data_IF_144357391563
#
_entry.id   IF_144357391563
#
_cell.length_a   1.000
_cell.length_b   1.000
_cell.length_c   1.000
_cell.angle_alpha   90.00
_cell.angle_beta   90.00
_cell.angle_gamma   90.00
#
_symmetry.space_group_name_H-M   'P 1'
#
loop_
_entity.id
_entity.type
_entity.pdbx_description
1 polymer ?
#
# COMPACT_ATOMS: atom_id res chain seq x y z
N UNK A 1 10.17 -36.37 -5.94
CA UNK A 1 12.02 -35.13 -4.64
C UNK A 1 12.70 -34.09 -5.43
N UNK A 2 12.38 -34.33 -7.00
CA UNK A 2 13.16 -32.70 -7.87
C UNK A 2 12.07 -32.21 -8.05
N UNK A 3 10.85 -32.29 -8.12
CA UNK A 3 9.52 -30.97 -8.16
C UNK A 3 9.70 -30.04 -6.98
N UNK A 4 9.97 -30.42 -6.23
CA UNK A 4 9.25 -29.48 -4.65
C UNK A 4 10.97 -28.85 -4.88
N UNK A 5 11.82 -29.42 -4.79
CA UNK A 5 12.85 -28.40 -4.71
C UNK A 5 12.77 -27.30 -6.01
N UNK A 6 12.69 -28.03 -7.29
CA UNK A 6 12.56 -26.61 -8.30
C UNK A 6 11.35 -25.39 -8.21
N UNK A 7 10.24 -26.28 -7.72
CA UNK A 7 9.14 -24.95 -6.51
C UNK A 7 10.00 -24.45 -5.92
N UNK A 8 10.63 -24.61 -4.79
CA UNK A 8 11.26 -23.83 -3.32
C UNK A 8 12.42 -22.96 -3.83
N UNK A 9 13.08 -23.68 -5.08
CA UNK A 9 14.08 -22.68 -6.06
C UNK A 9 13.08 -21.58 -7.09
N UNK A 10 12.23 -21.89 -7.66
CA UNK A 10 11.52 -20.94 -8.17
C UNK A 10 10.59 -19.68 -7.32
N UNK A 11 10.10 -19.95 -6.38
CA UNK A 11 9.47 -19.55 -5.16
C UNK A 11 10.72 -18.64 -4.38
N UNK A 12 12.19 -19.17 -4.40
CA UNK A 12 13.14 -18.36 -3.63
C UNK A 12 13.39 -17.71 -5.30
N UNK A 13 13.70 -17.41 -5.89
CA UNK A 13 14.15 -16.73 -7.55
C UNK A 13 13.06 -15.73 -8.03
N UNK A 14 12.05 -16.17 -7.40
CA UNK A 14 10.64 -14.91 -7.51
C UNK A 14 10.60 -14.05 -6.30
N UNK A 15 11.19 -14.85 -5.57
CA UNK A 15 11.64 -13.63 -3.70
C UNK A 15 12.68 -13.07 -4.20
N UNK A 16 13.65 -13.41 -4.66
CA UNK A 16 14.75 -12.94 -5.17
C UNK A 16 15.12 -12.16 -6.20
N UNK A 17 14.03 -11.63 -6.84
CA UNK A 17 13.52 -10.93 -7.59
C UNK A 17 14.68 -9.63 -7.68
N UNK A 18 15.52 -9.12 -8.30
CA UNK A 18 16.46 -7.82 -7.89
C UNK A 18 15.43 -6.53 -6.87
N UNK A 19 15.58 -6.78 -5.60
CA UNK A 19 14.64 -5.96 -4.56
C UNK A 19 15.16 -4.62 -5.16
N UNK A 20 14.92 -3.82 -6.04
CA UNK A 20 15.36 -2.49 -6.71
C UNK A 20 15.06 -1.43 -5.17
N UNK A 21 16.12 -0.92 -5.02
CA UNK A 21 16.97 0.50 -3.92
C UNK A 21 15.53 0.72 -4.74
N UNK A 22 15.10 1.90 -4.76
CA UNK A 22 14.01 2.49 -5.62
C UNK A 22 14.95 4.07 -6.26
N UNK A 23 15.84 3.34 -7.53
CA UNK A 23 16.47 4.49 -7.84
C UNK A 23 16.89 3.64 -9.71
N UNK A 24 15.48 3.61 -10.28
CA UNK A 24 15.73 3.70 -11.53
C UNK A 24 14.54 3.67 -12.26
N UNK A 25 12.82 4.22 -11.70
CA UNK A 25 11.79 4.13 -12.23
C UNK A 25 10.70 4.88 -11.63
N UNK A 26 10.93 6.23 -10.92
CA UNK A 26 9.64 6.71 -10.69
C UNK A 26 8.99 6.03 -9.11
N UNK A 27 9.75 5.19 -8.21
CA UNK A 27 9.17 4.78 -7.81
C UNK A 27 10.03 4.32 -6.00
N UNK A 28 9.09 5.01 -4.80
CA UNK A 28 9.72 5.08 -3.46
C UNK A 28 10.22 3.55 -2.69
N UNK A 29 10.72 4.14 -1.17
CA UNK A 29 11.04 2.98 -0.42
C UNK A 29 10.00 2.06 -0.22
N UNK A 30 8.80 2.83 -0.18
CA UNK A 30 7.73 2.31 0.77
C UNK A 30 6.89 1.03 0.07
N UNK A 31 7.20 0.27 0.76
CA UNK A 31 6.35 -1.16 -0.26
C UNK A 31 4.72 -0.80 0.79
N UNK A 32 3.71 -0.98 0.06
CA UNK A 32 2.37 -1.79 0.15
C UNK A 32 2.62 -3.14 0.37
N UNK A 33 2.12 -4.11 1.40
CA UNK A 33 2.66 -5.41 1.24
C UNK A 33 1.06 -6.11 1.14
N UNK A 34 -0.25 -5.41 2.06
CA UNK A 34 -1.53 -5.50 1.97
C UNK A 34 -2.16 -4.70 2.44
N UNK A 35 -3.39 -4.62 2.20
CA UNK A 35 -4.53 -4.33 2.02
C UNK A 35 -5.83 -5.03 3.19
N UNK A 36 -6.24 -4.91 4.28
CA UNK A 36 -7.31 -5.18 4.93
C UNK A 36 -8.47 -4.22 4.99
N UNK A 37 -9.54 -4.97 4.82
CA UNK A 37 -10.86 -4.30 4.92
C UNK A 37 -11.68 -4.54 6.09
N UNK A 38 -11.65 -4.01 6.89
CA UNK A 38 -12.27 -4.03 8.12
C UNK A 38 -14.13 -2.97 7.41
N UNK A 39 -14.01 -2.38 6.64
CA UNK A 39 -15.20 -1.88 6.91
C UNK A 39 -16.31 -2.93 6.21
N UNK A 40 -17.70 -2.32 5.71
CA UNK A 40 -18.79 -3.37 5.43
C UNK A 40 -19.06 -2.93 3.67
N UNK A 41 -18.11 -3.01 3.31
CA UNK A 41 -18.24 -2.31 1.84
C UNK A 41 -16.87 -2.82 1.07
N UNK A 42 -17.06 -3.29 -0.05
CA UNK A 42 -15.88 -3.33 -1.15
C UNK A 42 -15.01 -2.29 -1.31
N UNK A 43 -13.66 -2.67 -1.30
CA UNK A 43 -12.14 -1.44 -1.12
C UNK A 43 -12.33 -1.98 -2.79
N UNK A 44 -11.77 -1.64 -3.54
CA UNK A 44 -11.31 -1.28 -4.90
C UNK A 44 -10.00 -0.66 -4.84
N UNK A 45 -9.34 -1.23 -4.94
CA UNK A 45 -7.30 -0.79 -5.39
C UNK A 45 -6.80 -0.82 -6.31
N UNK A 46 -5.94 0.34 -6.79
CA UNK A 46 -4.86 0.19 -7.90
C UNK A 46 -3.38 0.09 -7.56
N UNK A 47 -2.87 -0.73 -8.19
CA UNK A 47 -1.29 -0.51 -7.76
C UNK A 47 -0.78 -0.06 -9.22
N UNK A 48 -0.18 0.63 -9.10
CA UNK A 48 1.19 1.01 -10.82
C UNK A 48 1.84 0.13 -10.74
N UNK A 49 2.40 -0.26 -9.74
CA UNK A 49 3.94 -1.30 -9.54
C UNK A 49 4.12 -2.26 -10.67
N UNK A 50 3.27 -3.25 -10.84
CA UNK A 50 3.49 -4.15 -11.93
C UNK A 50 2.22 -4.07 -13.08
N UNK A 51 2.20 -2.97 -13.49
CA UNK A 51 1.72 -2.23 -14.95
C UNK A 51 0.62 -2.12 -14.89
N UNK A 52 -0.14 -1.15 -13.28
CA UNK A 52 -1.58 -1.19 -13.08
C UNK A 52 -2.67 -2.07 -13.23
N UNK A 53 -1.99 -2.79 -11.85
CA UNK A 53 -2.61 -4.01 -11.21
C UNK A 53 -4.13 -2.92 -10.69
N UNK A 54 -5.50 -3.94 -10.19
CA UNK A 54 -6.43 -3.66 -10.16
C UNK A 54 -7.22 -5.03 -9.35
N UNK A 55 -7.65 -4.36 -8.09
CA UNK A 55 -8.83 -5.69 -7.63
C UNK A 55 -9.78 -4.90 -6.81
N UNK A 56 -10.37 -6.04 -5.81
CA UNK A 56 -11.62 -5.83 -5.05
C UNK A 56 -11.43 -6.71 -4.20
N UNK A 57 -11.29 -5.92 -2.46
CA UNK A 57 -11.53 -6.72 -1.29
C UNK A 57 -12.74 -6.62 -0.61
N UNK A 58 -13.23 -7.55 -0.49
CA UNK A 58 -14.58 -8.01 0.46
C UNK A 58 -14.33 -7.28 1.65
N UNK A 59 -15.55 -6.83 2.21
CA UNK A 59 -16.10 -6.81 3.60
C UNK A 59 -15.04 -7.67 4.66
N UNK A 60 -14.32 -7.81 5.85
CA UNK A 60 -14.15 -8.70 6.34
C UNK A 60 -12.67 -9.04 5.78
N UNK A 61 -12.14 -9.06 4.82
CA UNK A 61 -10.70 -9.68 4.38
C UNK A 61 -9.55 -8.52 4.32
N UNK A 62 -8.55 -9.40 4.04
CA UNK A 62 -7.24 -9.08 3.84
C UNK A 62 -7.08 -9.33 2.71
N UNK A 63 -6.14 -9.07 1.71
CA UNK A 63 -5.57 -9.08 0.08
C UNK A 63 -3.87 -8.83 0.70
N UNK A 64 -3.53 -9.72 0.36
CA UNK A 64 -1.97 -9.54 0.29
C UNK A 64 -1.44 -10.39 -0.84
N UNK A 65 -1.80 -10.97 -2.09
CA UNK A 65 -1.35 -11.43 -3.07
C UNK A 65 -0.46 -9.87 -3.77
N UNK A 66 0.48 -10.72 -5.09
CA UNK A 66 1.07 -9.96 -5.96
C UNK A 66 0.40 -8.99 -6.40
N UNK A 67 -0.80 -8.92 -7.25
CA UNK A 67 -1.53 -7.06 -7.17
C UNK A 67 -1.40 -6.42 -6.27
N UNK A 68 -1.92 -6.35 -4.90
CA UNK A 68 -1.77 -5.45 -4.17
C UNK A 68 -0.26 -4.93 -4.13
N UNK A 69 0.65 -5.93 -3.67
CA UNK A 69 2.02 -5.92 -3.13
C UNK A 69 2.84 -4.66 -3.99
N UNK A 70 3.68 -3.54 -3.89
CA UNK A 70 4.20 -3.04 -4.80
C UNK A 70 4.95 -1.58 -4.03
N UNK A 71 5.87 -1.39 -5.02
CA UNK A 71 6.30 0.14 -4.26
C UNK A 71 5.20 1.34 -4.54
N UNK A 72 5.13 2.52 -3.86
CA UNK A 72 4.67 3.37 -3.90
C UNK A 72 5.02 4.55 -5.29
N UNK A 73 4.99 5.05 -6.24
CA UNK A 73 5.35 5.94 -6.77
C UNK A 73 5.75 7.05 -6.04
N UNK A 74 6.83 7.97 -6.22
CA UNK A 74 7.29 9.31 -5.72
C UNK A 74 6.33 10.24 -6.18
N UNK A 75 6.10 11.15 -5.60
CA UNK A 75 4.55 12.42 -5.73
C UNK A 75 4.84 12.71 -7.03
N UNK A 76 5.87 13.12 -7.74
CA UNK A 76 6.13 13.64 -9.18
C UNK A 76 5.95 12.50 -10.13
N UNK A 77 5.41 11.44 -10.41
CA UNK A 77 5.12 10.42 -10.88
C UNK A 77 3.72 11.05 -11.73
N UNK A 78 3.47 10.54 -12.50
CA UNK A 78 1.58 10.80 -13.18
C UNK A 78 0.81 9.21 -12.58
N UNK A 79 1.25 8.33 -12.41
CA UNK A 79 0.90 7.30 -11.75
C UNK A 79 0.89 6.91 -9.90
N UNK A 80 -0.51 6.66 -9.75
CA UNK A 80 -0.68 6.79 -8.09
C UNK A 80 -0.97 5.34 -7.29
N UNK A 81 -0.88 5.07 -6.25
CA UNK A 81 -1.34 4.12 -5.77
C UNK A 81 -2.49 4.70 -5.10
N UNK A 82 -4.08 3.71 -5.24
CA UNK A 82 -4.97 4.20 -4.82
C UNK A 82 -5.37 3.07 -4.50
N UNK A 83 -6.84 3.49 -3.46
CA UNK A 83 -8.06 2.81 -2.81
C UNK A 83 -9.21 3.74 -2.80
N UNK A 84 -10.45 2.63 -2.50
CA UNK A 84 -11.78 3.11 -2.98
C UNK A 84 -12.50 2.40 -2.29
N UNK A 85 -13.09 3.44 -1.49
CA UNK A 85 -14.16 2.86 -0.14
C UNK A 85 -15.39 3.33 -0.32
N UNK A 86 -16.40 3.31 0.24
CA UNK A 86 -17.69 4.04 1.00
C UNK A 86 -17.26 4.07 2.38
N UNK A 87 -16.93 5.35 2.51
CA UNK A 87 -17.29 6.21 4.17
C UNK A 87 -18.64 6.42 4.62
N UNK A 88 -18.86 5.46 5.21
CA UNK A 88 -20.89 5.42 5.79
C UNK A 88 -20.85 6.62 6.87
N UNK A 89 -19.69 7.20 7.69
CA UNK A 89 -20.05 8.86 8.21
C UNK A 89 -20.32 9.63 7.26
N UNK A 90 -19.87 9.56 6.03
CA UNK A 90 -20.48 10.74 5.47
C UNK A 90 -21.17 10.53 4.18
N UNK A 91 -21.41 9.07 4.16
CA UNK A 91 -22.31 8.05 3.24
C UNK A 91 -21.73 8.47 1.51
N UNK A 92 -20.37 8.33 1.38
CA UNK A 92 -19.83 8.63 -0.18
C UNK A 92 -18.84 7.80 -0.16
N UNK A 93 -18.28 7.60 -2.24
CA UNK A 93 -17.37 7.04 -1.82
C UNK A 93 -16.07 7.83 -1.83
N UNK A 94 -14.82 7.35 -1.55
CA UNK A 94 -13.88 8.08 -0.91
C UNK A 94 -12.75 7.44 -1.86
N UNK A 95 -11.85 8.46 -2.56
CA UNK A 95 -10.51 7.98 -2.90
C UNK A 95 -9.37 8.54 -2.33
N UNK A 96 -8.57 7.69 -2.26
CA UNK A 96 -7.36 7.69 -1.72
C UNK A 96 -6.02 7.84 -2.31
N UNK A 97 -5.19 8.74 -2.73
CA UNK A 97 -3.93 8.55 -3.45
C UNK A 97 -2.88 8.39 -2.33
N UNK A 98 -2.39 7.46 -2.31
CA UNK A 98 -0.95 6.94 -1.69
C UNK A 98 0.37 7.99 -2.34
N UNK A 99 1.13 8.47 -1.49
CA UNK A 99 2.22 9.36 -2.33
C UNK A 99 3.08 9.18 -1.27
N UNK A 100 4.38 8.76 -2.25
CA UNK A 100 5.45 8.49 -1.27
C UNK A 100 6.41 10.04 -1.82
N UNK A 101 6.84 11.10 -0.57
CA UNK A 101 7.62 12.30 -1.11
C UNK A 101 8.86 12.01 -0.95
N UNK A 102 9.49 11.18 -0.43
CA UNK A 102 11.31 10.64 -0.46
C UNK A 102 11.53 10.40 0.74
N UNK A 103 12.23 11.70 1.11
CA UNK A 103 12.88 11.46 2.52
C UNK A 103 12.05 11.16 3.80
N UNK A 104 11.52 9.54 3.87
CA UNK A 104 10.56 9.96 5.54
C UNK A 104 9.36 9.98 5.06
N UNK A 105 8.82 10.73 3.82
CA UNK A 105 7.06 10.76 4.10
C UNK A 105 6.32 10.39 3.51
N UNK A 106 5.66 9.80 3.82
CA UNK A 106 3.88 9.33 2.91
C UNK A 106 3.24 10.67 2.85
N UNK A 107 2.67 11.40 1.89
CA UNK A 107 1.44 11.73 2.31
C UNK A 107 0.04 11.07 1.50
N UNK A 108 -0.90 11.18 1.78
CA UNK A 108 -2.12 10.76 1.21
C UNK A 108 -3.46 12.00 1.01
N UNK A 109 -3.88 12.15 -0.11
CA UNK A 109 -4.73 13.00 -0.60
C UNK A 109 -6.32 12.10 -0.70
N UNK A 110 -7.35 12.68 -0.30
CA UNK A 110 -8.63 12.80 -0.41
C UNK A 110 -9.08 13.65 -0.81
N UNK A 111 -10.22 14.21 -1.69
CA UNK A 111 -11.05 15.17 -1.75
C UNK A 111 -10.64 16.83 -1.63
N UNK A 112 -9.51 16.60 -1.92
CA UNK A 112 -8.80 17.97 -1.51
C UNK A 112 -7.90 18.44 0.10
N UNK A 113 -8.55 17.27 0.84
CA UNK A 113 -7.58 16.93 2.46
C UNK A 113 -6.04 16.06 2.11
N UNK A 114 -5.26 16.99 2.33
CA UNK A 114 -3.43 16.23 2.50
C UNK A 114 -3.41 16.17 3.92
N UNK A 115 -3.10 15.05 4.22
CA UNK A 115 -2.04 14.61 5.33
C UNK A 115 -0.65 13.99 4.97
N UNK A 116 -0.07 14.34 5.63
CA UNK A 116 1.25 14.16 5.82
C UNK A 116 1.70 13.03 6.82
N UNK A 117 1.86 12.01 6.97
CA UNK A 117 2.60 11.15 8.15
C UNK A 117 3.88 10.77 7.63
N UNK A 118 4.57 10.91 9.24
CA UNK A 118 6.10 10.07 9.06
C UNK A 118 6.05 8.65 8.82
N UNK A 119 6.38 7.84 7.85
CA UNK A 119 6.82 6.48 8.18
C UNK A 119 7.70 5.88 8.65
N UNK A 120 8.51 6.27 9.15
CA UNK A 120 9.82 5.87 9.37
C UNK A 120 10.66 7.05 9.86
N UNK A 121 11.21 6.23 11.46
CA UNK A 121 12.66 6.93 11.82
C UNK A 121 13.85 6.08 11.49
N UNK A 122 15.14 6.89 11.24
CA UNK A 122 16.01 5.94 10.29
C UNK A 122 15.65 5.73 8.73
N UNK A 123 16.34 6.23 7.80
CA UNK A 123 16.71 5.88 6.31
C UNK A 123 16.70 4.20 6.68
N UNK A 124 15.67 3.47 6.34
CA UNK A 124 16.13 1.71 6.02
C UNK A 124 16.85 1.92 4.92
N UNK A 125 18.13 1.07 4.91
CA UNK A 125 18.77 0.71 3.72
C UNK A 125 17.72 -0.48 2.73
N UNK A 126 17.01 -0.54 2.91
CA UNK A 126 16.22 -1.67 2.71
C UNK A 126 14.07 -0.84 2.22
N UNK A 127 13.75 -1.90 1.82
CA UNK A 127 12.21 -1.38 1.68
C UNK A 127 11.41 -1.06 3.26
N UNK A 128 10.32 -0.65 3.31
CA UNK A 128 9.81 -0.41 4.21
C UNK A 128 8.27 -1.06 4.27
N UNK A 129 7.98 -1.83 4.40
CA UNK A 129 6.14 -2.61 4.49
C UNK A 129 5.01 -1.97 5.19
N UNK A 130 4.44 -1.60 4.65
CA UNK A 130 3.10 -1.33 4.98
C UNK A 130 1.40 -1.77 4.92
N UNK A 131 0.78 -1.96 5.65
CA UNK A 131 -0.50 -2.24 5.88
C UNK A 131 -1.18 -0.88 5.85
N UNK A 132 -2.28 -1.23 4.86
CA UNK A 132 -3.53 -0.07 4.35
C UNK A 132 -4.44 -0.75 5.44
N UNK A 133 -5.69 0.00 6.49
CA UNK A 133 -6.88 -0.82 7.16
C UNK A 133 -7.63 0.28 6.87
N UNK A 134 -8.35 -0.42 6.13
CA UNK A 134 -9.68 0.60 5.67
C UNK A 134 -11.21 0.17 6.83
N UNK A 135 -11.39 1.31 7.22
CA UNK A 135 -12.69 0.76 8.19
C UNK A 135 -13.87 1.84 7.69
N UNK A 136 -15.22 1.85 8.26
CA UNK A 136 -16.07 2.31 7.72
C UNK A 136 -16.02 3.41 7.96
N UNK A 137 -15.43 4.44 8.66
CA UNK A 137 -15.15 5.50 8.59
C UNK A 137 -13.91 6.48 8.40
N UNK A 138 -13.31 5.44 7.60
CA UNK A 138 -12.03 6.09 7.45
C UNK A 138 -11.07 5.37 7.44
N UNK A 139 -9.44 5.05 7.27
CA UNK A 139 -8.78 4.44 7.41
C UNK A 139 -7.03 4.91 8.01
N UNK A 140 -6.63 3.49 8.17
CA UNK A 140 -5.08 3.48 8.46
C UNK A 140 -4.07 3.17 7.62
N UNK A 141 -2.56 3.78 8.06
CA UNK A 141 -1.58 3.51 8.11
C UNK A 141 -0.67 2.52 9.07
N UNK A 142 -0.29 1.55 8.72
CA UNK A 142 0.53 0.53 9.78
C UNK A 142 1.75 0.36 9.05
N UNK A 143 3.20 0.23 9.68
CA UNK A 143 4.11 0.25 9.87
C UNK A 143 3.94 -1.52 10.01
N UNK A 144 4.33 -2.26 9.68
CA UNK A 144 4.14 -3.99 9.17
C UNK A 144 5.17 -3.99 10.27
N UNK A 145 6.54 -4.12 10.20
CA UNK A 145 7.76 -4.58 10.84
C UNK A 145 7.30 -3.71 12.32
N UNK A 146 7.83 -2.34 12.89
CA UNK A 146 7.19 -1.91 14.19
C UNK A 146 5.81 -2.42 14.89
N UNK A 147 5.07 -3.02 13.95
CA UNK A 147 3.94 -3.12 14.32
C UNK A 147 2.96 -1.14 15.10
N UNK A 148 3.56 -0.30 14.70
CA UNK A 148 3.03 0.87 14.72
C UNK A 148 2.07 1.74 14.05
N UNK A 149 0.77 2.59 14.17
CA UNK A 149 0.31 3.20 13.24
C UNK A 149 1.13 4.79 13.21
N UNK A 150 1.37 4.64 11.45
CA UNK A 150 1.81 5.82 11.39
C UNK A 150 1.00 6.83 11.21
N UNK A 151 0.12 6.61 10.23
CA UNK A 151 -1.03 7.55 9.47
C UNK A 151 -2.34 7.23 9.94
N UNK A 152 -3.16 8.04 9.51
CA UNK A 152 -4.75 8.08 8.72
C UNK A 152 -6.04 8.84 8.67
N UNK A 153 -6.98 8.53 8.46
CA UNK A 153 -7.82 10.00 8.49
C UNK A 153 -9.11 9.12 8.94
N UNK A 154 -9.82 9.87 10.30
CA UNK A 154 -10.67 9.01 10.37
C UNK A 154 -12.41 10.23 10.51
N UNK A 155 -13.74 10.11 9.94
CA UNK A 155 -14.78 10.87 10.50
C UNK A 155 -15.18 10.44 11.79
N UNK A 156 -16.07 11.01 12.75
CA UNK A 156 -16.91 11.45 13.28
C UNK A 156 -18.36 12.43 13.50
#
# INVERSE_FOLDING_TARGET
>A
MAESYEKLQQARKEASAPVGLGDGGGYGNTWVQKITNNGNHVVHFVNPYHGTTTGDIQPGETDDKDAVQGYIPYWGESQKYEFHYKNETLDKQIVVAIKDLGEWLLSFAQDGIEHITDIAYLRPASYFPIEIIVKYNGFEIYDIDNNERKGGLFFW
#
